data_IF_617365301810
#
_entry.id   IF_617365301810
#
_cell.length_a   1.000
_cell.length_b   1.000
_cell.length_c   1.000
_cell.angle_alpha   90.00
_cell.angle_beta   90.00
_cell.angle_gamma   90.00
#
_symmetry.space_group_name_H-M   'P 1'
#
loop_
_entity.id
_entity.type
_entity.pdbx_description
1 polymer ?
#
# COMPACT_ATOMS: atom_id res chain seq x y z
N UNK A 1 -6.92 -0.18 35.83
CA UNK A 1 -6.69 0.08 34.65
C UNK A 1 -6.01 1.56 33.67
N UNK A 2 -6.31 2.39 34.49
CA UNK A 2 -6.51 3.91 34.19
C UNK A 2 -5.33 5.00 33.67
N UNK A 3 -4.05 4.60 34.15
CA UNK A 3 -3.29 4.77 33.80
C UNK A 3 -2.65 4.82 32.52
N UNK A 4 -2.72 4.44 31.59
CA UNK A 4 -2.15 4.09 29.87
C UNK A 4 -2.84 4.86 29.44
N UNK A 5 -3.79 5.00 29.48
CA UNK A 5 -4.01 6.50 28.16
C UNK A 5 -3.79 7.68 27.78
N UNK A 6 -3.01 8.11 29.44
CA UNK A 6 -2.53 9.59 29.08
C UNK A 6 -0.91 9.98 28.83
N UNK A 7 -0.82 9.40 28.19
CA UNK A 7 0.54 10.08 27.08
C UNK A 7 0.26 10.79 26.02
N UNK A 8 -0.25 11.85 26.61
CA UNK A 8 0.20 12.84 25.49
C UNK A 8 0.92 12.33 24.05
N UNK A 9 0.79 11.81 23.26
CA UNK A 9 1.38 11.30 21.98
C UNK A 9 2.34 12.73 21.57
N UNK A 10 3.92 12.43 21.87
CA UNK A 10 4.81 13.34 21.38
C UNK A 10 5.27 13.40 20.30
N UNK A 11 4.18 13.83 19.32
CA UNK A 11 4.12 13.70 17.96
C UNK A 11 4.03 15.45 17.36
N UNK A 12 5.61 15.80 17.58
CA UNK A 12 5.55 17.37 16.15
C UNK A 12 6.03 17.15 15.32
N UNK A 13 5.65 18.33 14.07
CA UNK A 13 5.57 18.05 13.16
C UNK A 13 6.71 19.54 12.63
N UNK A 14 7.27 19.39 11.61
CA UNK A 14 7.65 20.61 11.08
C UNK A 14 7.76 20.72 9.46
N UNK A 15 7.28 21.78 8.68
CA UNK A 15 7.76 22.16 7.54
C UNK A 15 8.78 22.67 6.97
N UNK A 16 9.33 21.85 6.41
CA UNK A 16 10.98 22.85 5.53
C UNK A 16 9.92 24.30 4.78
N UNK A 17 11.40 25.07 4.34
CA UNK A 17 10.63 25.96 3.54
C UNK A 17 10.44 25.80 1.96
N UNK A 18 11.04 24.02 1.82
CA UNK A 18 10.83 23.89 0.40
C UNK A 18 9.23 23.24 0.43
N UNK A 19 8.77 23.53 1.48
CA UNK A 19 7.23 22.07 1.74
C UNK A 19 7.32 20.49 2.18
N UNK A 20 8.35 20.19 2.02
CA UNK A 20 9.03 18.91 2.91
C UNK A 20 8.49 18.92 4.55
N UNK A 21 7.52 17.80 4.42
CA UNK A 21 6.76 17.95 6.11
C UNK A 21 7.49 16.56 6.46
N UNK A 22 7.81 17.36 7.90
CA UNK A 22 8.61 15.60 9.03
C UNK A 22 7.75 15.85 9.63
N UNK A 23 7.39 14.57 10.53
CA UNK A 23 6.75 13.96 11.32
C UNK A 23 7.53 13.18 12.31
N UNK A 24 7.63 13.54 13.77
CA UNK A 24 8.43 12.32 14.85
C UNK A 24 7.14 11.84 15.97
N UNK A 25 7.96 11.24 15.80
CA UNK A 25 7.15 10.76 17.62
C UNK A 25 8.05 10.07 18.66
N UNK A 26 8.38 10.85 19.47
CA UNK A 26 9.40 10.46 20.17
C UNK A 26 9.47 9.70 21.65
N UNK A 27 10.47 8.20 21.48
CA UNK A 27 10.32 6.93 22.44
C UNK A 27 10.84 7.03 23.73
N UNK A 28 11.06 7.78 24.61
CA UNK A 28 12.79 8.31 25.02
C UNK A 28 12.91 6.69 25.88
N UNK A 29 12.06 5.46 26.12
CA UNK A 29 12.25 4.60 26.61
C UNK A 29 12.65 3.10 25.63
N UNK A 30 12.58 3.77 24.16
CA UNK A 30 12.78 2.57 22.74
C UNK A 30 14.57 2.41 22.64
N UNK A 31 15.45 1.72 22.07
CA UNK A 31 16.35 1.43 21.88
C UNK A 31 16.13 1.37 19.83
N UNK A 32 15.37 1.61 19.89
CA UNK A 32 15.04 1.56 18.03
C UNK A 32 14.25 2.62 17.56
N UNK A 33 14.47 2.90 16.27
CA UNK A 33 13.56 3.80 15.31
C UNK A 33 13.25 3.36 14.49
N UNK A 34 12.25 3.90 13.92
CA UNK A 34 11.05 3.35 12.78
C UNK A 34 11.34 4.63 11.73
N UNK A 35 11.82 4.36 10.76
CA UNK A 35 12.25 5.65 9.89
C UNK A 35 10.95 5.68 8.61
N UNK A 36 10.78 6.55 7.63
CA UNK A 36 9.72 6.33 6.74
C UNK A 36 10.16 7.01 5.80
N UNK A 37 10.26 7.35 4.34
CA UNK A 37 10.21 8.01 3.43
C UNK A 37 8.77 7.68 3.06
N UNK A 38 8.19 8.54 2.85
CA UNK A 38 6.25 8.16 2.21
C UNK A 38 6.10 9.42 0.89
N UNK A 39 6.28 8.59 -0.24
CA UNK A 39 5.54 9.45 -1.64
C UNK A 39 4.14 9.77 -1.29
N UNK A 40 3.37 10.78 -2.06
CA UNK A 40 2.02 10.97 -1.61
C UNK A 40 1.67 10.88 -2.98
N UNK A 41 2.17 10.17 -3.95
CA UNK A 41 2.00 9.39 -5.20
C UNK A 41 2.01 7.98 -5.30
N UNK A 42 1.67 7.54 -5.39
CA UNK A 42 1.56 5.60 -5.92
C UNK A 42 0.58 5.49 -7.64
N UNK A 43 0.24 4.02 -7.57
CA UNK A 43 0.43 3.90 -8.76
C UNK A 43 -1.47 4.28 -9.42
N UNK A 44 -2.01 5.40 -8.75
CA UNK A 44 -3.06 5.84 -9.08
C UNK A 44 -2.99 6.82 -9.90
N UNK A 45 -1.73 7.54 -9.62
CA UNK A 45 -0.87 8.60 -10.73
C UNK A 45 -0.60 8.60 -11.91
N UNK A 46 -0.70 7.62 -12.24
CA UNK A 46 -0.18 7.04 -13.36
C UNK A 46 -0.97 7.07 -14.67
N UNK A 47 -0.64 7.41 -15.86
CA UNK A 47 -1.61 7.64 -16.91
C UNK A 47 -1.14 5.77 -17.40
N UNK A 48 -2.36 5.70 -18.19
CA UNK A 48 -2.12 4.37 -19.15
C UNK A 48 -1.09 3.72 -19.85
N UNK A 49 -0.50 4.96 -20.27
CA UNK A 49 0.74 4.48 -21.15
C UNK A 49 2.22 3.80 -19.72
N UNK A 50 2.01 5.07 -18.85
CA UNK A 50 2.78 4.85 -17.37
C UNK A 50 2.26 3.86 -16.66
N UNK A 51 1.28 2.90 -16.72
CA UNK A 51 0.89 1.78 -15.68
C UNK A 51 1.88 0.81 -15.36
N UNK A 52 2.07 0.89 -13.93
CA UNK A 52 3.32 0.35 -13.40
C UNK A 52 4.31 0.58 -13.33
N UNK A 53 4.53 2.48 -13.63
CA UNK A 53 5.91 2.70 -13.33
C UNK A 53 6.37 3.27 -11.86
N UNK A 54 5.20 3.20 -11.43
CA UNK A 54 5.71 3.29 -9.81
C UNK A 54 6.51 2.58 -8.86
N UNK A 55 5.71 1.45 -9.35
CA UNK A 55 6.03 -0.05 -9.06
C UNK A 55 7.65 -0.70 -9.28
N UNK A 56 7.52 -0.35 -10.64
CA UNK A 56 9.25 0.17 -11.11
C UNK A 56 9.99 0.51 -10.63
N UNK A 57 9.88 1.73 -10.58
CA UNK A 57 10.83 3.13 -9.93
C UNK A 57 11.23 2.11 -8.87
N UNK A 58 10.32 1.71 -7.77
CA UNK A 58 10.64 1.37 -6.48
C UNK A 58 11.75 0.76 -6.62
N UNK A 59 11.58 -0.94 -7.45
CA UNK A 59 12.75 -1.54 -8.08
C UNK A 59 13.89 -1.40 -8.33
N UNK A 60 14.09 -0.42 -8.94
CA UNK A 60 15.10 0.66 -9.61
C UNK A 60 15.71 1.29 -8.62
N UNK A 61 15.09 1.88 -7.04
CA UNK A 61 15.82 2.75 -6.78
C UNK A 61 16.69 1.90 -5.94
N UNK A 62 16.66 0.34 -5.75
CA UNK A 62 17.50 -0.33 -5.03
C UNK A 62 19.03 -0.47 -6.58
N UNK A 63 19.02 -0.37 -7.21
CA UNK A 63 19.75 -0.79 -8.06
C UNK A 63 21.13 0.48 -8.34
N UNK A 64 21.26 0.67 -7.52
CA UNK A 64 22.50 1.72 -7.06
C UNK A 64 22.15 3.38 -6.87
N UNK A 65 23.27 4.09 -6.48
CA UNK A 65 22.90 5.71 -6.53
C UNK A 65 23.99 6.10 -7.22
N UNK A 66 24.09 7.48 -7.21
CA UNK A 66 25.18 8.09 -7.56
C UNK A 66 26.46 7.79 -6.42
N UNK A 67 26.27 7.42 -5.39
CA UNK A 67 27.07 7.29 -4.24
C UNK A 67 27.46 5.21 -4.11
N UNK A 68 26.55 4.91 -4.45
CA UNK A 68 26.14 3.36 -4.18
C UNK A 68 26.03 2.62 -5.01
N UNK A 69 26.79 1.38 -5.42
CA UNK A 69 26.13 0.40 -5.96
C UNK A 69 25.09 -0.60 -5.03
N UNK A 70 24.59 -1.43 -5.85
CA UNK A 70 23.51 -2.09 -5.68
C UNK A 70 24.21 -2.84 -4.58
N UNK A 71 24.73 -3.74 -4.77
CA UNK A 71 25.86 -4.66 -3.20
C UNK A 71 26.05 -3.84 -2.39
N UNK A 72 26.18 -2.46 -2.72
CA UNK A 72 26.68 -1.70 -0.89
C UNK A 72 25.73 -0.91 -0.55
N UNK A 73 24.18 -1.06 -1.37
CA UNK A 73 23.01 -0.57 -0.57
C UNK A 73 22.37 -2.35 0.07
N UNK A 74 22.77 -3.09 -0.41
CA UNK A 74 22.28 -4.56 0.29
C UNK A 74 23.23 -4.52 1.46
N UNK A 75 24.33 -4.76 1.42
CA UNK A 75 25.65 -4.58 2.33
C UNK A 75 25.26 -3.65 3.63
N UNK A 76 25.19 -2.39 3.23
CA UNK A 76 24.70 -1.55 4.39
C UNK A 76 23.55 -1.75 4.91
N UNK A 77 22.55 -1.97 4.72
CA UNK A 77 21.07 -2.28 5.02
C UNK A 77 21.53 -3.45 6.00
N UNK A 78 21.80 -4.30 4.99
CA UNK A 78 22.27 -5.83 6.14
C UNK A 78 23.21 -5.69 7.91
N UNK A 79 24.25 -4.50 7.56
CA UNK A 79 24.72 -4.30 8.68
C UNK A 79 24.16 -3.24 9.65
N UNK A 80 23.04 -2.36 9.26
CA UNK A 80 22.27 -1.83 10.36
C UNK A 80 21.92 -2.63 11.23
N UNK A 81 21.69 -4.14 10.79
CA UNK A 81 20.84 -4.99 11.72
C UNK A 81 19.40 -4.94 11.74
N UNK A 82 18.95 -4.35 10.97
CA UNK A 82 17.63 -3.49 11.42
C UNK A 82 16.39 -4.93 9.88
N UNK A 83 15.36 -3.85 9.96
CA UNK A 83 14.55 -4.48 8.79
C UNK A 83 13.95 -3.02 7.86
N UNK A 84 14.45 -3.35 6.91
CA UNK A 84 14.12 -2.32 5.71
C UNK A 84 12.97 -3.05 4.50
N UNK A 85 12.29 -2.36 4.18
CA UNK A 85 11.22 -2.41 3.31
C UNK A 85 11.00 -1.18 1.88
N UNK A 86 10.04 -1.63 1.43
CA UNK A 86 9.01 -0.69 0.57
C UNK A 86 8.32 -1.15 -0.27
N UNK A 87 7.26 -0.21 -0.31
CA UNK A 87 6.17 -1.03 -0.97
C UNK A 87 5.36 0.19 -1.89
N UNK A 88 4.47 -0.43 -3.03
CA UNK A 88 3.91 0.98 -4.01
C UNK A 88 2.80 0.43 -3.62
N UNK A 89 2.04 1.27 -3.33
CA UNK A 89 0.19 1.53 -3.12
C UNK A 89 -0.39 1.73 -4.08
N UNK A 90 -1.49 1.89 -4.07
CA UNK A 90 -2.42 2.90 -5.10
C UNK A 90 -2.12 4.54 -4.72
N UNK A 91 -2.04 4.96 -3.76
CA UNK A 91 -1.90 6.55 -3.37
C UNK A 91 -0.31 6.80 -2.79
N UNK A 92 0.02 5.93 -2.35
CA UNK A 92 1.55 6.22 -1.75
C UNK A 92 2.48 5.10 -2.28
N UNK A 93 4.03 5.74 -1.98
CA UNK A 93 5.00 4.89 -1.79
C UNK A 93 5.53 5.21 -1.25
N UNK A 94 5.99 3.40 -0.33
CA UNK A 94 6.76 4.17 0.89
C UNK A 94 8.47 3.24 0.47
N UNK A 95 8.97 3.81 1.93
CA UNK A 95 10.45 3.44 1.46
C UNK A 95 10.77 3.26 3.41
N UNK A 96 11.05 1.91 4.03
CA UNK A 96 10.70 1.81 5.64
C UNK A 96 12.12 1.36 6.28
N UNK A 97 12.98 1.68 7.28
CA UNK A 97 13.71 1.52 7.85
C UNK A 97 13.43 0.95 9.26
N UNK A 98 13.51 -0.12 9.96
CA UNK A 98 13.42 0.34 11.66
C UNK A 98 15.06 -0.36 11.68
N UNK A 99 15.92 0.11 12.75
CA UNK A 99 17.14 -0.27 13.23
C UNK A 99 17.38 0.51 14.50
N UNK A 100 18.57 -0.20 15.12
CA UNK A 100 18.50 0.65 15.94
C UNK A 100 18.87 2.11 16.23
N UNK A 101 18.56 2.91 17.55
CA UNK A 101 19.07 4.21 17.28
C UNK A 101 20.71 4.72 17.53
N UNK A 102 21.36 4.01 17.37
CA UNK A 102 23.25 4.29 16.97
C UNK A 102 23.17 4.44 15.03
N UNK A 103 22.05 3.65 14.82
CA UNK A 103 22.38 3.53 13.28
C UNK A 103 21.44 4.38 12.29
N UNK A 104 20.39 5.03 13.63
CA UNK A 104 19.56 5.84 12.98
C UNK A 104 19.82 6.59 11.60
N UNK A 105 21.01 7.74 11.88
CA UNK A 105 21.34 8.42 10.88
C UNK A 105 22.02 7.76 9.57
N UNK A 106 22.28 6.00 9.86
CA UNK A 106 22.66 5.88 8.88
C UNK A 106 21.83 5.26 7.95
N UNK A 107 20.81 4.74 8.51
CA UNK A 107 19.78 4.12 7.94
C UNK A 107 18.64 5.22 6.99
N UNK A 108 19.06 6.86 7.15
CA UNK A 108 18.59 8.00 6.87
C UNK A 108 19.22 7.95 5.61
N UNK A 109 20.13 8.15 5.76
CA UNK A 109 21.48 8.14 4.82
C UNK A 109 21.33 7.13 3.39
N UNK A 110 21.51 6.30 3.77
CA UNK A 110 20.57 5.22 2.68
C UNK A 110 19.87 5.76 2.17
N UNK A 111 18.52 5.60 2.83
CA UNK A 111 16.98 5.48 2.40
C UNK A 111 16.88 6.68 1.35
N UNK A 112 17.66 7.64 2.07
CA UNK A 112 17.55 9.36 1.26
C UNK A 112 18.59 9.44 -0.16
N UNK A 113 19.93 8.89 0.06
CA UNK A 113 20.56 8.54 -1.07
C UNK A 113 19.53 8.15 -2.27
N UNK A 114 18.83 6.65 -1.84
CA UNK A 114 18.59 6.03 -3.22
C UNK A 114 17.30 6.93 -3.21
N UNK A 115 16.90 7.41 -2.63
CA UNK A 115 15.41 8.32 -3.08
C UNK A 115 16.01 9.62 -4.12
N UNK A 116 17.01 10.17 -3.31
CA UNK A 116 17.54 11.84 -4.30
C UNK A 116 18.28 11.48 -5.38
N UNK A 117 19.31 10.32 -5.73
CA UNK A 117 20.04 10.26 -6.41
C UNK A 117 20.47 8.47 -7.34
N UNK A 118 19.04 8.24 -7.98
CA UNK A 118 18.82 6.98 -8.32
C UNK A 118 19.54 7.47 -9.80
N UNK A 119 20.28 6.11 -10.03
CA UNK A 119 20.67 5.92 -11.43
C UNK A 119 20.45 5.85 -12.61
N UNK A 120 19.14 4.42 -12.26
CA UNK A 120 17.73 4.51 -13.66
C UNK A 120 18.79 4.04 -14.52
N UNK A 121 19.99 2.90 -14.75
CA UNK A 121 21.14 2.71 -15.97
C UNK A 121 20.32 1.66 -16.69
N UNK A 122 20.32 1.59 -17.79
CA UNK A 122 19.64 0.83 -18.96
C UNK A 122 19.82 -0.66 -18.87
N UNK A 123 21.10 -1.20 -18.32
CA UNK A 123 21.28 -2.42 -17.94
C UNK A 123 20.70 -3.41 -17.07
N UNK A 124 20.21 -2.10 -15.98
CA UNK A 124 19.47 -3.03 -14.46
C UNK A 124 18.24 -2.95 -15.13
N UNK A 125 17.45 -1.79 -15.76
CA UNK A 125 16.47 -2.01 -16.27
C UNK A 125 16.14 -3.31 -16.96
N UNK A 126 16.93 -3.59 -17.96
CA UNK A 126 16.23 -4.83 -18.67
C UNK A 126 16.37 -5.98 -17.68
N UNK A 127 17.19 -6.29 -16.56
CA UNK A 127 16.89 -7.24 -15.69
C UNK A 127 15.70 -6.98 -14.88
N UNK A 128 15.50 -5.83 -14.33
CA UNK A 128 14.27 -5.71 -13.57
C UNK A 128 13.06 -5.79 -14.18
N UNK A 129 12.81 -5.67 -15.29
CA UNK A 129 11.69 -6.15 -16.74
C UNK A 129 11.58 -7.44 -16.50
N UNK A 130 12.78 -8.27 -16.66
CA UNK A 130 12.59 -9.54 -16.19
C UNK A 130 12.18 -9.71 -15.21
N UNK A 131 12.67 -9.31 -13.97
CA UNK A 131 12.12 -9.49 -12.77
C UNK A 131 10.49 -9.35 -12.16
N UNK A 132 10.08 -8.14 -12.60
CA UNK A 132 8.83 -7.86 -12.60
C UNK A 132 7.62 -8.63 -13.67
N UNK A 133 8.30 -9.28 -14.88
CA UNK A 133 7.37 -9.62 -15.59
C UNK A 133 7.08 -10.97 -15.20
N UNK A 134 8.12 -11.73 -14.28
CA UNK A 134 7.73 -13.16 -13.32
C UNK A 134 6.79 -12.48 -12.21
N UNK A 135 7.02 -11.55 -11.48
CA UNK A 135 6.36 -10.96 -10.57
C UNK A 135 4.31 -10.75 -11.05
N UNK A 136 4.39 -10.58 -12.80
CA UNK A 136 3.29 -10.33 -13.40
C UNK A 136 2.51 -11.55 -13.37
N UNK A 137 3.44 -12.61 -13.46
CA UNK A 137 3.23 -14.07 -14.12
C UNK A 137 2.73 -14.83 -12.49
N UNK A 138 3.35 -14.88 -11.71
CA UNK A 138 2.83 -15.36 -10.18
C UNK A 138 1.78 -14.31 -10.27
N UNK A 139 1.40 -13.38 -10.17
CA UNK A 139 -0.07 -12.53 -9.82
C UNK A 139 -1.04 -13.45 -10.97
N UNK A 140 -0.73 -13.44 -11.78
CA UNK A 140 -1.59 -14.22 -13.04
C UNK A 140 -1.79 -15.51 -13.06
N UNK A 141 -0.98 -16.31 -11.68
CA UNK A 141 -1.51 -17.91 -11.55
C UNK A 141 -2.22 -17.28 -10.32
N UNK A 142 -2.39 -16.57 -9.25
CA UNK A 142 -2.83 -16.78 -7.88
C UNK A 142 -4.64 -16.55 -9.06
N UNK A 143 -5.45 -17.52 -8.53
CA UNK A 143 -7.11 -17.05 -8.60
C UNK A 143 -7.44 -16.39 -7.63
N UNK A 144 -6.81 -15.89 -6.33
CA UNK A 144 -7.08 -15.05 -5.36
C UNK A 144 -7.37 -13.55 -5.93
N UNK A 145 -5.86 -13.20 -6.17
CA UNK A 145 -5.31 -12.14 -6.88
C UNK A 145 -5.62 -11.80 -8.52
N UNK A 146 -6.38 -12.75 -9.40
CA UNK A 146 -6.97 -12.74 -10.17
C UNK A 146 -8.59 -11.87 -10.15
N UNK A 147 -8.61 -12.49 -8.98
CA UNK A 147 -10.34 -12.28 -8.52
C UNK A 147 -10.19 -10.94 -7.76
N UNK A 148 -9.17 -10.18 -7.00
CA UNK A 148 -9.15 -8.94 -6.60
C UNK A 148 -8.83 -8.20 -7.89
N UNK A 149 -8.03 -8.33 -9.26
CA UNK A 149 -7.67 -7.24 -10.01
C UNK A 149 -9.08 -6.95 -11.14
N UNK A 150 -9.79 -8.78 -10.97
CA UNK A 150 -11.19 -8.45 -11.86
C UNK A 150 -12.32 -7.55 -11.24
N UNK A 151 -12.06 -7.20 -9.93
CA UNK A 151 -13.15 -6.57 -9.27
C UNK A 151 -12.61 -4.86 -8.73
N UNK A 152 -11.12 -4.78 -8.93
CA UNK A 152 -10.85 -3.31 -8.74
C UNK A 152 -11.18 -2.98 -10.37
N UNK A 153 -10.49 -3.32 -11.14
CA UNK A 153 -11.19 -3.10 -12.78
C UNK A 153 -12.34 -2.93 -13.36
N UNK A 154 -13.53 -3.49 -12.55
CA UNK A 154 -14.60 -3.44 -12.94
C UNK A 154 -15.68 -2.34 -11.79
N UNK A 155 -14.92 -2.43 -10.60
CA UNK A 155 -15.60 -1.51 -9.34
C UNK A 155 -15.11 -0.03 -9.52
N UNK A 156 -14.14 0.15 -10.15
CA UNK A 156 -13.15 1.36 -10.70
C UNK A 156 -12.47 1.54 -11.73
N UNK A 157 -13.89 1.16 -12.67
CA UNK A 157 -13.53 1.40 -13.96
C UNK A 157 -12.55 2.11 -15.21
N UNK A 158 -13.34 3.44 -14.56
CA UNK A 158 -13.07 4.74 -14.89
C UNK A 158 -11.32 5.16 -14.46
N UNK A 159 -11.20 4.81 -13.27
CA UNK A 159 -10.15 5.04 -12.48
C UNK A 159 -9.11 4.54 -12.36
N UNK A 160 -7.82 5.47 -12.26
CA UNK A 160 -6.80 4.32 -12.68
C UNK A 160 -6.29 3.16 -11.01
N UNK A 161 -7.35 3.68 -9.75
CA UNK A 161 -7.53 2.62 -8.41
C UNK A 161 -8.02 1.04 -9.23
N UNK A 162 -8.55 1.01 -10.58
CA UNK A 162 -9.01 -0.47 -11.19
C UNK A 162 -7.78 -1.01 -11.92
N UNK A 163 -6.51 -0.05 -12.17
CA UNK A 163 -5.64 -0.57 -12.99
C UNK A 163 -5.06 -1.47 -11.79
N UNK A 164 -3.76 -2.98 -12.53
CA UNK A 164 -2.59 -3.50 -11.57
C UNK A 164 -1.72 -2.17 -11.09
N UNK A 165 -1.30 -2.66 -10.18
CA UNK A 165 -0.04 -1.78 -9.36
C UNK A 165 1.12 -2.23 -10.46
N UNK A 166 1.23 -3.52 -10.44
CA UNK A 166 2.38 -3.96 -11.29
C UNK A 166 2.62 -3.58 -12.92
N UNK A 167 1.42 -2.93 -13.50
CA UNK A 167 1.30 -2.85 -14.50
C UNK A 167 1.12 -4.38 -15.57
N UNK A 168 1.50 -3.53 -16.94
CA UNK A 168 0.99 -4.72 -17.80
C UNK A 168 2.46 -5.36 -18.62
N UNK A 169 2.29 -6.69 -19.26
CA UNK A 169 3.86 -7.35 -19.89
C UNK A 169 3.75 -5.92 -20.94
N UNK A 170 3.00 -5.30 -21.27
CA UNK A 170 2.96 -4.37 -22.85
C UNK A 170 3.80 -2.74 -21.68
N UNK A 171 3.16 -2.11 -20.66
CA UNK A 171 4.11 -1.33 -20.39
C UNK A 171 5.32 -1.10 -19.79
N UNK A 172 5.17 -2.56 -19.05
CA UNK A 172 6.85 -3.01 -18.29
C UNK A 172 7.50 -2.94 -19.20
N UNK A 173 7.45 -3.68 -20.34
CA UNK A 173 8.39 -3.77 -21.52
C UNK A 173 8.88 -2.31 -22.42
N UNK A 174 8.08 -1.32 -21.89
CA UNK A 174 7.79 0.07 -22.56
C UNK A 174 8.99 0.86 -21.78
N UNK A 175 8.81 0.56 -20.84
CA UNK A 175 9.95 1.47 -19.86
C UNK A 175 11.34 1.36 -20.41
N UNK A 176 11.61 2.83 -20.15
CA UNK A 176 13.22 3.53 -20.55
C UNK A 176 13.74 3.95 -19.46
N UNK A 177 15.30 4.68 -19.49
CA UNK A 177 15.19 5.52 -18.45
C UNK A 177 15.13 7.14 -18.47
N UNK A 178 15.35 7.38 -19.44
CA UNK A 178 14.13 8.87 -19.67
C UNK A 178 12.54 9.40 -19.23
N UNK A 179 12.19 7.74 -19.34
CA UNK A 179 10.30 7.71 -19.09
C UNK A 179 10.61 7.40 -17.35
N UNK A 180 11.90 7.17 -16.92
CA UNK A 180 11.85 6.85 -15.02
C UNK A 180 11.87 8.20 -14.48
N UNK A 181 13.68 8.74 -15.12
CA UNK A 181 13.53 10.31 -14.72
C UNK A 181 12.35 11.19 -15.17
N UNK A 182 11.61 11.39 -15.89
CA UNK A 182 10.94 11.98 -16.11
C UNK A 182 9.85 12.17 -15.00
N UNK A 183 8.84 10.41 -15.08
CA UNK A 183 8.15 9.97 -13.97
C UNK A 183 8.24 10.22 -12.01
N UNK A 184 9.95 10.04 -12.47
CA UNK A 184 10.81 10.42 -10.74
C UNK A 184 10.61 11.95 -10.46
N UNK A 185 11.22 13.01 -11.22
CA UNK A 185 11.48 13.83 -11.26
C UNK A 185 10.49 15.21 -10.95
N UNK A 186 9.05 14.24 -11.64
CA UNK A 186 7.28 15.07 -11.18
C UNK A 186 6.95 15.09 -10.04
N UNK A 187 7.54 13.20 -9.38
CA UNK A 187 6.57 12.88 -8.47
C UNK A 187 7.26 13.25 -7.22
N UNK A 188 8.84 12.96 -7.16
CA UNK A 188 9.57 12.49 -5.98
C UNK A 188 10.14 14.49 -5.69
N UNK A 189 9.14 15.13 -5.15
CA UNK A 189 9.18 16.24 -5.10
C UNK A 189 9.05 16.47 -3.35
N UNK A 190 9.74 17.72 -2.89
CA UNK A 190 9.15 18.18 -1.54
C UNK A 190 7.75 18.19 -0.98
N UNK A 191 7.07 18.53 -1.90
CA UNK A 191 5.30 18.99 -1.12
C UNK A 191 4.86 17.66 -1.48
N UNK A 192 5.40 16.69 -2.20
CA UNK A 192 4.41 15.31 -2.26
C UNK A 192 5.38 14.20 -0.94
N UNK A 193 6.40 14.73 -0.46
CA UNK A 193 7.07 13.94 0.35
C UNK A 193 6.94 13.95 2.18
N UNK A 194 6.82 13.03 2.77
CA UNK A 194 6.62 12.86 4.29
C UNK A 194 7.59 12.22 4.59
N UNK A 195 8.68 12.73 5.36
CA UNK A 195 9.70 11.97 6.58
C UNK A 195 8.80 11.67 7.40
N UNK A 196 9.00 10.34 8.51
CA UNK A 196 8.73 10.20 9.83
C UNK A 196 9.78 9.21 10.36
N UNK A 197 9.90 9.78 11.50
CA UNK A 197 10.54 8.95 12.63
C UNK A 197 10.06 8.84 13.90
N UNK A 198 9.66 7.33 14.02
CA UNK A 198 9.22 7.22 15.75
C UNK A 198 10.17 6.24 16.57
N UNK A 199 10.10 6.52 17.94
CA UNK A 199 10.95 5.97 18.85
C UNK A 199 12.20 7.03 19.46
N UNK A 200 13.29 6.30 19.80
CA UNK A 200 14.67 6.79 20.45
C UNK A 200 15.02 8.30 19.37
N UNK A 201 14.23 8.85 19.22
CA UNK A 201 14.62 10.43 18.11
C UNK A 201 14.37 11.99 19.17
N UNK A 202 15.12 12.58 18.41
CA UNK A 202 15.13 14.28 19.19
C UNK A 202 14.49 15.11 17.93
N UNK A 203 13.35 15.07 17.88
CA UNK A 203 12.40 16.15 16.72
C UNK A 203 13.61 17.00 16.19
N UNK A 204 14.10 18.04 17.09
CA UNK A 204 14.97 19.56 16.30
C UNK A 204 16.36 18.64 15.93
N UNK A 205 16.63 17.49 16.69
CA UNK A 205 17.99 16.78 15.79
C UNK A 205 17.62 16.45 14.65
N UNK A 206 16.55 15.58 14.02
CA UNK A 206 15.88 14.94 13.26
C UNK A 206 15.57 15.69 12.03
N UNK A 207 14.91 16.86 12.76
CA UNK A 207 14.85 17.98 11.50
C UNK A 207 16.35 18.79 10.73
N UNK A 208 17.45 18.52 11.59
CA UNK A 208 18.72 19.33 11.15
C UNK A 208 19.12 18.69 10.24
N UNK A 209 18.99 17.20 10.09
CA UNK A 209 19.28 16.12 9.90
C UNK A 209 18.67 15.92 8.16
N UNK A 210 17.40 16.24 8.60
CA UNK A 210 16.77 15.74 7.29
C UNK A 210 16.81 17.23 6.29
N UNK A 211 16.84 18.39 6.82
CA UNK A 211 17.10 19.67 6.51
C UNK A 211 18.43 19.59 6.03
N UNK A 212 19.61 18.82 6.06
CA UNK A 212 20.87 19.25 5.52
C UNK A 212 21.26 18.36 4.39
N UNK A 213 19.77 17.01 4.21
CA UNK A 213 20.37 16.51 2.85
C UNK A 213 19.03 17.13 2.17
N UNK A 214 17.79 17.35 2.55
CA UNK A 214 16.78 17.47 1.66
C UNK A 214 16.21 18.54 1.55
N UNK A 215 16.67 19.69 2.46
CA UNK A 215 16.29 20.91 2.53
C UNK A 215 16.53 21.96 0.65
N UNK A 216 17.83 21.47 0.37
CA UNK A 216 17.96 22.34 -1.06
C UNK A 216 16.78 21.45 -2.24
N UNK A 217 16.36 20.52 -2.07
CA UNK A 217 15.33 19.73 -2.98
C UNK A 217 14.66 21.10 -3.52
N UNK A 218 14.65 21.20 -5.01
CA UNK A 218 13.37 22.31 -5.62
C UNK A 218 12.22 21.76 -5.47
N UNK A 219 11.58 22.70 -5.29
CA UNK A 219 9.64 22.36 -5.08
C UNK A 219 9.37 22.03 -6.29
N UNK A 220 8.68 20.95 -6.19
CA UNK A 220 7.86 20.57 -7.75
C UNK A 220 6.51 21.35 -7.86
N UNK A 221 6.44 21.36 -9.08
CA UNK A 221 5.06 21.74 -9.65
C UNK A 221 4.04 20.72 -8.81
N UNK A 222 2.31 21.62 -8.60
CA UNK A 222 1.69 20.95 -7.45
C UNK A 222 0.72 19.93 -8.79
N UNK A 223 1.09 18.40 -8.17
CA UNK A 223 0.31 17.24 -8.82
C UNK A 223 -1.38 17.68 -8.69
N UNK A 224 -1.59 17.76 -10.07
CA UNK A 224 -3.31 18.26 -10.63
C UNK A 224 -3.87 17.31 -9.59
N UNK A 225 -5.29 17.75 -9.78
CA UNK A 225 -6.27 17.44 -8.49
C UNK A 225 -6.75 16.11 -9.20
N UNK A 226 -7.02 14.64 -8.58
CA UNK A 226 -7.59 13.45 -9.04
C UNK A 226 -8.79 13.65 -10.09
N UNK A 227 -9.41 13.22 -10.64
CA UNK A 227 -11.18 13.10 -11.09
C UNK A 227 -12.01 12.27 -9.86
N UNK A 228 -13.20 12.56 -10.10
CA UNK A 228 -14.08 12.26 -8.61
C UNK A 228 -13.68 11.04 -9.34
N UNK A 229 -14.10 9.79 -8.52
CA UNK A 229 -14.51 8.57 -8.59
C UNK A 229 -15.65 7.97 -8.61
N UNK A 230 -15.64 7.03 -9.74
CA UNK A 230 -17.08 6.47 -10.15
C UNK A 230 -17.06 4.87 -9.74
N UNK A 231 -18.09 4.74 -8.81
CA UNK A 231 -18.28 3.54 -8.71
C UNK A 231 -19.59 2.31 -9.28
N UNK A 232 -19.31 1.03 -10.05
CA UNK A 232 -20.06 0.84 -10.76
C UNK A 232 -20.61 -0.62 -9.90
N UNK A 233 -21.66 -0.64 -10.01
CA UNK A 233 -22.36 -1.93 -9.73
C UNK A 233 -22.18 -2.94 -11.57
N UNK A 234 -21.41 -4.16 -10.82
CA UNK A 234 -21.44 -4.87 -11.90
C UNK A 234 -21.41 -6.71 -11.97
N UNK A 235 -21.51 -7.40 -12.11
CA UNK A 235 -21.31 -8.50 -12.26
C UNK A 235 -20.29 -8.85 -13.36
N UNK A 236 -18.89 -9.83 -13.18
CA UNK A 236 -18.02 -9.93 -13.97
C UNK A 236 -17.84 -11.24 -13.48
N UNK A 237 -17.34 -12.32 -14.49
CA UNK A 237 -16.91 -13.49 -14.62
C UNK A 237 -15.56 -13.76 -15.31
N UNK A 238 -14.39 -14.14 -14.98
CA UNK A 238 -13.04 -14.82 -15.41
C UNK A 238 -13.60 -16.38 -15.55
N UNK A 239 -13.28 -17.33 -16.56
CA UNK A 239 -13.09 -18.34 -16.38
C UNK A 239 -11.67 -19.07 -16.78
N UNK A 240 -11.04 -19.62 -15.62
CA UNK A 240 -9.96 -20.30 -16.00
C UNK A 240 -10.09 -21.99 -15.28
N UNK A 241 -9.86 -22.48 -16.29
CA UNK A 241 -10.39 -24.17 -16.72
C UNK A 241 -9.16 -25.18 -15.78
N UNK A 242 -8.44 -24.64 -15.45
CA UNK A 242 -7.10 -25.06 -14.71
C UNK A 242 -7.74 -25.13 -12.94
N UNK A 243 -8.37 -24.42 -12.45
CA UNK A 243 -9.02 -24.06 -11.16
C UNK A 243 -9.88 -24.95 -10.63
N UNK A 244 -9.15 -25.55 -9.88
CA UNK A 244 -10.37 -26.88 -8.91
C UNK A 244 -11.27 -25.82 -8.41
N UNK A 245 -11.41 -24.48 -7.79
CA UNK A 245 -11.99 -23.94 -6.66
C UNK A 245 -12.38 -22.74 -7.26
N UNK A 246 -13.62 -22.24 -7.04
CA UNK A 246 -14.33 -20.89 -7.46
C UNK A 246 -13.98 -20.01 -6.48
N UNK A 247 -13.17 -18.91 -6.82
CA UNK A 247 -13.29 -17.55 -5.95
C UNK A 247 -14.18 -17.00 -6.67
N UNK A 248 -14.66 -16.12 -5.38
CA UNK A 248 -15.42 -14.94 -4.99
C UNK A 248 -15.21 -13.63 -4.56
N UNK A 249 -15.79 -12.35 -5.38
CA UNK A 249 -15.57 -11.43 -4.37
C UNK A 249 -16.69 -10.58 -4.56
N UNK A 250 -17.58 -10.28 -3.80
CA UNK A 250 -18.56 -9.51 -3.10
C UNK A 250 -18.45 -8.46 -2.61
N UNK A 251 -18.44 -6.85 -3.13
CA UNK A 251 -18.20 -5.60 -2.47
C UNK A 251 -19.41 -4.91 -2.41
N UNK A 252 -19.16 -3.62 -1.83
CA UNK A 252 -19.92 -2.77 -2.07
C UNK A 252 -18.75 -1.14 -1.88
N UNK A 253 -19.51 -0.21 -2.32
CA UNK A 253 -18.81 1.36 -1.52
C UNK A 253 -18.97 1.69 -0.10
N UNK A 254 -18.05 1.52 0.25
CA UNK A 254 -17.10 2.27 1.48
C UNK A 254 -16.99 4.11 1.65
N UNK A 255 -17.08 4.45 2.87
CA UNK A 255 -16.62 5.70 2.87
C UNK A 255 -14.93 5.69 2.35
N UNK A 256 -14.82 7.05 2.34
CA UNK A 256 -13.40 7.35 1.94
C UNK A 256 -12.46 7.56 3.35
N UNK A 257 -11.66 7.63 3.18
CA UNK A 257 -10.49 7.68 4.10
C UNK A 257 -10.83 8.96 5.37
N UNK A 258 -10.90 9.61 4.76
CA UNK A 258 -10.89 10.91 5.39
C UNK A 258 -12.47 11.72 6.17
N UNK A 259 -13.29 10.50 5.80
CA UNK A 259 -14.82 10.53 6.50
C UNK A 259 -15.03 10.11 8.08
N UNK A 260 -15.59 10.89 8.68
CA UNK A 260 -15.92 10.25 10.01
C UNK A 260 -16.11 9.10 10.12
N UNK A 261 -17.08 8.07 9.58
CA UNK A 261 -17.82 6.98 9.39
C UNK A 261 -17.02 5.99 9.47
N UNK A 262 -15.84 6.44 8.64
CA UNK A 262 -14.65 5.27 8.87
C UNK A 262 -14.26 4.14 9.46
N UNK A 263 -14.67 4.57 10.76
CA UNK A 263 -14.17 3.91 12.06
C UNK A 263 -15.78 2.69 12.26
N UNK A 264 -16.68 3.50 12.19
CA UNK A 264 -17.98 2.41 11.91
C UNK A 264 -17.77 1.63 10.69
N UNK A 265 -16.95 1.59 9.63
CA UNK A 265 -16.52 0.69 8.60
C UNK A 265 -15.29 -0.20 8.97
N UNK A 266 -14.88 0.37 9.65
CA UNK A 266 -13.93 -0.80 10.61
C UNK A 266 -13.78 -1.83 11.78
N UNK A 267 -15.22 -1.21 12.30
CA UNK A 267 -16.07 -1.93 13.18
C UNK A 267 -16.73 -3.30 12.41
N UNK A 268 -17.62 -2.76 11.84
CA UNK A 268 -17.94 -3.46 10.67
C UNK A 268 -17.39 -4.49 9.97
N UNK A 269 -16.18 -4.01 9.30
CA UNK A 269 -15.11 -5.02 8.81
C UNK A 269 -14.98 -5.93 9.36
N UNK A 270 -14.01 -5.16 10.87
CA UNK A 270 -13.86 -6.58 11.86
C UNK A 270 -15.28 -7.56 12.19
N UNK A 271 -16.14 -7.39 12.66
CA UNK A 271 -17.47 -8.31 12.85
C UNK A 271 -17.91 -8.85 12.12
N UNK A 272 -17.87 -8.90 10.99
CA UNK A 272 -18.13 -9.08 9.04
C UNK A 272 -17.10 -10.38 8.86
N UNK A 273 -15.95 -10.20 8.81
CA UNK A 273 -15.03 -10.68 8.26
C UNK A 273 -13.84 -10.68 8.64
N UNK A 274 -13.16 -9.95 9.35
CA UNK A 274 -12.41 -9.50 9.64
C UNK A 274 -11.21 -10.64 10.89
N UNK A 275 -11.35 -11.72 11.24
CA UNK A 275 -10.80 -12.80 12.19
C UNK A 275 -11.56 -13.83 12.42
N UNK A 276 -11.03 -14.62 13.10
CA UNK A 276 -11.53 -15.99 13.15
C UNK A 276 -13.14 -16.17 14.09
N UNK A 277 -13.17 -15.14 14.54
CA UNK A 277 -14.50 -14.70 15.65
C UNK A 277 -15.55 -14.41 14.45
N UNK A 278 -15.56 -13.73 13.54
CA UNK A 278 -16.84 -12.99 12.71
C UNK A 278 -17.27 -14.16 12.11
N UNK A 279 -18.60 -12.89 11.86
CA UNK A 279 -19.60 -13.70 11.27
C UNK A 279 -19.36 -14.79 10.18
N UNK A 280 -19.35 -14.28 9.35
CA UNK A 280 -18.13 -14.97 7.87
C UNK A 280 -17.86 -15.92 8.39
N UNK A 281 -17.42 -16.47 8.93
CA UNK A 281 -15.75 -17.36 9.30
C UNK A 281 -16.71 -18.28 10.34
N UNK A 282 -17.04 -17.94 11.32
CA UNK A 282 -18.11 -18.77 12.12
C UNK A 282 -19.24 -19.60 11.43
N UNK A 283 -19.89 -18.88 10.63
CA UNK A 283 -20.95 -18.89 10.02
C UNK A 283 -20.48 -19.57 8.83
N UNK A 284 -20.04 -19.46 8.22
CA UNK A 284 -19.60 -20.09 6.23
C UNK A 284 -18.89 -21.36 6.64
N UNK A 285 -17.67 -21.69 7.55
CA UNK A 285 -16.75 -21.73 7.08
C UNK A 285 -16.55 -23.25 8.48
N UNK A 286 -16.66 -22.51 9.57
CA UNK A 286 -16.60 -23.56 10.89
C UNK A 286 -18.19 -24.08 10.92
N UNK A 287 -19.18 -23.69 10.49
CA UNK A 287 -20.62 -24.44 11.02
C UNK A 287 -21.01 -24.81 9.71
N UNK A 288 -20.37 -24.70 8.39
CA UNK A 288 -21.73 -25.31 7.32
C UNK A 288 -20.05 -25.90 6.61
N UNK A 289 -18.91 -25.52 6.78
CA UNK A 289 -18.10 -26.09 5.73
C UNK A 289 -18.32 -25.82 4.28
N UNK A 290 -18.25 -24.31 4.06
CA UNK A 290 -18.66 -24.56 2.29
C UNK A 290 -17.18 -23.64 1.99
N UNK A 291 -16.19 -23.24 2.67
CA UNK A 291 -14.86 -22.11 2.27
C UNK A 291 -14.12 -22.78 3.15
N UNK A 292 -12.89 -22.89 2.49
CA UNK A 292 -11.33 -22.92 3.53
C UNK A 292 -11.44 -21.84 4.10
N UNK A 293 -11.06 -20.38 3.35
CA UNK A 293 -11.12 -19.50 3.59
C UNK A 293 -12.42 -18.18 3.23
N UNK A 294 -12.34 -17.45 4.04
CA UNK A 294 -13.50 -16.42 3.93
C UNK A 294 -12.87 -15.31 4.75
N UNK A 295 -12.96 -13.89 4.01
CA UNK A 295 -12.97 -13.09 4.43
C UNK A 295 -13.26 -11.70 4.15
N UNK A 296 -12.99 -10.68 5.27
CA UNK A 296 -13.80 -9.15 4.44
C UNK A 296 -12.57 -7.91 4.61
N UNK A 297 -12.28 -7.02 3.91
CA UNK A 297 -11.38 -6.14 3.91
C UNK A 297 -12.14 -5.14 3.40
N UNK A 298 -11.58 -3.80 4.43
CA UNK A 298 -11.68 -2.39 3.81
C UNK A 298 -10.56 -1.42 3.20
N UNK A 299 -11.18 -1.35 1.93
CA UNK A 299 -9.85 -0.27 0.75
C UNK A 299 -10.71 0.97 1.13
N UNK A 300 -9.47 1.46 1.80
CA UNK A 300 -9.60 3.52 1.77
C UNK A 300 -9.12 4.15 1.12
N UNK A 301 -9.69 4.86 0.65
CA UNK A 301 -8.54 5.63 -0.75
C UNK A 301 -9.50 7.25 -0.56
N UNK A 302 -8.76 8.43 -0.55
CA UNK A 302 -8.59 9.75 -0.27
C UNK A 302 -10.05 10.23 -0.65
N UNK A 303 -10.91 9.70 -1.49
CA UNK A 303 -12.17 10.19 -2.09
C UNK A 303 -12.97 8.99 -2.65
N UNK A 304 -12.32 7.71 -2.27
CA UNK A 304 -13.26 6.79 -2.72
C UNK A 304 -13.31 5.53 -1.64
N UNK A 305 -14.13 4.41 -1.48
CA UNK A 305 -13.73 3.16 -0.69
C UNK A 305 -14.51 2.23 -1.05
N UNK A 306 -14.39 0.83 -1.03
CA UNK A 306 -15.03 -0.35 -1.05
C UNK A 306 -14.81 -1.06 0.37
N UNK A 307 -15.87 -2.21 0.89
CA UNK A 307 -15.61 -3.09 1.30
C UNK A 307 -15.99 -4.43 0.53
N UNK A 308 -14.98 -5.36 0.57
CA UNK A 308 -15.20 -6.46 -0.66
C UNK A 308 -14.98 -7.56 0.83
N UNK A 309 -15.86 -8.63 0.30
CA UNK A 309 -15.53 -10.58 0.79
C UNK A 309 -15.07 -10.91 0.03
N UNK A 310 -14.13 -11.98 0.18
CA UNK A 310 -13.52 -12.91 -0.43
C UNK A 310 -13.66 -14.31 -0.35
N UNK A 311 -13.87 -15.49 -0.97
CA UNK A 311 -14.54 -16.58 -0.78
C UNK A 311 -13.62 -17.33 -1.55
N UNK A 312 -13.10 -18.96 -1.13
CA UNK A 312 -12.45 -19.75 -2.11
C UNK A 312 -13.57 -21.04 -1.73
N UNK A 313 -14.13 -21.64 -2.75
CA UNK A 313 -15.02 -22.28 -2.39
C UNK A 313 -14.88 -23.37 -4.05
N UNK A 314 -15.77 -25.07 -3.75
CA UNK A 314 -15.93 -25.60 -5.23
C UNK A 314 -17.11 -25.23 -5.74
N UNK A 315 -16.85 -25.59 -7.13
CA UNK A 315 -18.04 -24.78 -7.63
C UNK A 315 -19.37 -25.25 -7.92
N UNK A 316 -19.45 -26.20 -7.28
CA UNK A 316 -21.01 -26.93 -6.83
C UNK A 316 -21.39 -26.00 -5.40
N UNK A 317 -20.45 -25.53 -4.64
CA UNK A 317 -21.05 -24.91 -3.30
C UNK A 317 -21.63 -23.45 -3.49
N UNK A 318 -21.11 -22.87 -4.64
CA UNK A 318 -20.90 -20.95 -4.51
C UNK A 318 -22.29 -20.47 -4.25
N UNK A 319 -23.37 -21.00 -5.39
CA UNK A 319 -24.52 -20.53 -4.65
C UNK A 319 -25.21 -20.63 -3.43
N UNK A 320 -24.17 -21.77 -2.82
CA UNK A 320 -24.71 -21.63 -0.97
C UNK A 320 -23.89 -20.54 -0.81
N UNK A 321 -22.66 -20.83 -0.77
CA UNK A 321 -21.82 -19.38 -0.47
C UNK A 321 -22.61 -18.24 -0.36
N UNK A 322 -22.70 -17.63 -1.25
CA UNK A 322 -23.31 -16.54 -2.06
C UNK A 322 -24.89 -16.18 -0.49
N UNK A 323 -25.15 -16.86 -0.87
CA UNK A 323 -27.18 -17.07 -0.02
C UNK A 323 -26.63 -17.07 1.40
N UNK A 324 -25.35 -17.32 1.74
CA UNK A 324 -25.39 -17.39 3.35
C UNK A 324 -23.96 -16.31 3.72
N UNK A 325 -23.74 -15.30 2.68
CA UNK A 325 -22.95 -14.09 2.24
C UNK A 325 -24.14 -13.47 2.94
N UNK A 326 -25.32 -13.30 1.71
CA UNK A 326 -26.24 -12.47 1.50
C UNK A 326 -27.07 -12.12 2.84
N UNK A 327 -27.15 -13.82 3.38
CA UNK A 327 -28.08 -13.54 4.92
C UNK A 327 -27.23 -13.03 5.73
N UNK A 328 -25.84 -13.20 6.21
CA UNK A 328 -25.35 -12.06 6.98
C UNK A 328 -25.11 -10.96 6.92
N UNK A 329 -25.19 -10.15 5.25
CA UNK A 329 -25.18 -8.64 5.28
C UNK A 329 -26.75 -8.10 5.44
N UNK A 330 -27.56 -9.25 5.58
CA UNK A 330 -29.15 -8.64 5.30
C UNK A 330 -29.19 -8.93 7.49
N UNK A 331 -28.75 -9.97 7.62
CA UNK A 331 -28.71 -9.83 9.27
C UNK A 331 -28.38 -8.78 10.26
N UNK A 332 -26.49 -8.47 9.34
CA UNK A 332 -26.25 -7.27 10.08
C UNK A 332 -27.63 -6.15 9.80
N UNK A 333 -27.67 -5.70 8.66
CA UNK A 333 -28.39 -4.76 8.39
C UNK A 333 -29.62 -4.21 9.17
N UNK A 334 -30.56 -5.47 9.65
CA UNK A 334 -31.80 -5.81 10.33
C UNK A 334 -31.88 -5.61 11.59
N UNK A 335 -30.23 -6.36 11.94
CA UNK A 335 -30.24 -6.41 13.33
C UNK A 335 -29.30 -5.72 14.34
N UNK A 336 -29.50 -5.25 15.56
CA UNK A 336 -28.48 -4.27 16.14
C UNK A 336 -26.99 -5.91 16.32
N UNK A 337 -25.84 -5.05 16.39
CA UNK A 337 -24.73 -6.01 17.16
C UNK A 337 -25.06 -5.77 18.34
N UNK A 338 -25.05 -7.11 18.88
CA UNK A 338 -24.98 -7.40 20.82
C UNK A 338 -23.38 -6.40 21.35
N UNK A 339 -23.50 -6.32 22.63
CA UNK A 339 -22.36 -6.15 23.21
C UNK A 339 -21.49 -6.84 23.31
N UNK A 340 -21.92 -7.80 23.47
CA UNK A 340 -20.51 -9.06 23.65
C UNK A 340 -19.90 -9.33 22.42
N UNK A 341 -20.14 -8.75 21.46
CA UNK A 341 -19.74 -9.12 19.97
C UNK A 341 -18.63 -7.99 19.71
#
# INVERSE_FOLDING_TARGET
MSKILNRSLAVETTVLPNGLKIITESMPGARSLSLGLWLRSGSRRETAAENGISHFIEHMLFKGTERRSTQEIARELDTIGGYSDAFTGKEIVSFNAKALDEHAAHAFDILSDMMLRPLFREEDMGKEQGVVLEEIKMDLDSAESQTHELFCKKFWKEDALGWPILGSPKTVKSFHPKMLREYWGRHYVPDNLLITAAGKVKHAAFVKMVDAVMGGMKKGEALPPLPEVKVFPQLARKTKPSLEQAQLCIAAPSYPMGHAKRFGCYLLNTILGGGMSSRLFQNIRERQGLVYNISSELSLYRDSGAMAIYAGTSPGTLRRVVSSVMEELRGIKNGPVSADE
#
